data_IF_330950692351
#
_entry.id   IF_330950692351
#
_cell.length_a   1.000
_cell.length_b   1.000
_cell.length_c   1.000
_cell.angle_alpha   90.00
_cell.angle_beta   90.00
_cell.angle_gamma   90.00
#
_symmetry.space_group_name_H-M   'P 1'
#
loop_
_entity.id
_entity.type
_entity.pdbx_description
1 polymer ?
#
# COMPACT_ATOMS: atom_id res chain seq x y z
N UNK A 1 -7.95 -33.47 -28.35
CA UNK A 1 -7.09 -33.22 -26.83
C UNK A 1 -6.41 -32.10 -26.47
N UNK A 2 -5.05 -31.86 -27.02
CA UNK A 2 -3.88 -30.90 -27.00
C UNK A 2 -4.49 -29.76 -27.47
N UNK A 3 -5.85 -28.98 -28.43
CA UNK A 3 -6.08 -27.86 -28.82
C UNK A 3 -7.31 -27.42 -27.91
N UNK A 4 -8.39 -29.01 -27.40
CA UNK A 4 -9.07 -28.81 -25.94
C UNK A 4 -8.13 -28.20 -24.35
N UNK A 5 -7.10 -28.77 -24.33
CA UNK A 5 -6.49 -28.65 -22.85
C UNK A 5 -6.09 -27.52 -23.32
N UNK A 6 -5.64 -26.59 -24.28
CA UNK A 6 -5.17 -24.88 -24.39
C UNK A 6 -6.65 -24.47 -24.60
N UNK A 7 -7.45 -24.66 -24.90
CA UNK A 7 -8.80 -23.89 -24.83
C UNK A 7 -9.30 -24.19 -23.01
N UNK A 8 -9.01 -25.03 -22.62
CA UNK A 8 -9.41 -25.19 -21.29
C UNK A 8 -8.71 -24.50 -20.50
N UNK A 9 -7.34 -24.31 -20.78
CA UNK A 9 -6.49 -23.30 -19.89
C UNK A 9 -6.30 -21.94 -20.19
N UNK A 10 -6.70 -21.50 -21.45
CA UNK A 10 -6.94 -20.13 -21.94
C UNK A 10 -8.29 -20.02 -21.04
N UNK A 11 -9.33 -20.53 -20.87
CA UNK A 11 -10.78 -19.92 -19.95
C UNK A 11 -10.68 -20.39 -18.94
N UNK A 12 -9.27 -20.94 -18.50
CA UNK A 12 -9.11 -20.82 -16.94
C UNK A 12 -8.02 -19.79 -16.65
N UNK A 13 -7.87 -19.23 -17.37
CA UNK A 13 -7.02 -18.13 -17.40
C UNK A 13 -7.18 -16.80 -16.74
N UNK A 14 -8.84 -16.59 -17.24
CA UNK A 14 -9.88 -15.43 -17.40
C UNK A 14 -11.00 -15.30 -16.52
N UNK A 15 -10.46 -16.28 -15.63
CA UNK A 15 -11.61 -15.93 -14.17
C UNK A 15 -11.12 -14.63 -14.05
N UNK A 16 -12.05 -14.11 -13.66
CA UNK A 16 -12.70 -12.64 -13.59
C UNK A 16 -12.06 -12.23 -11.92
N UNK A 17 -10.91 -11.54 -11.56
CA UNK A 17 -10.25 -11.39 -10.27
C UNK A 17 -11.22 -10.83 -9.64
N UNK A 18 -11.82 -11.09 -8.50
CA UNK A 18 -12.61 -10.75 -7.89
C UNK A 18 -12.01 -9.40 -7.23
N UNK A 19 -12.77 -8.33 -7.35
CA UNK A 19 -12.41 -7.11 -6.85
C UNK A 19 -13.09 -7.05 -5.19
N UNK A 20 -11.97 -6.48 -4.59
CA UNK A 20 -11.86 -6.54 -2.83
C UNK A 20 -12.47 -4.99 -2.39
N UNK A 21 -13.60 -5.11 -1.74
CA UNK A 21 -14.41 -3.95 -0.98
C UNK A 21 -13.87 -3.72 0.18
N UNK A 22 -12.89 -2.63 0.21
CA UNK A 22 -12.28 -1.59 1.32
C UNK A 22 -13.41 -0.62 1.95
N UNK A 23 -13.87 -0.70 3.15
CA UNK A 23 -14.99 0.39 3.10
C UNK A 23 -15.69 1.11 2.30
N UNK A 24 -15.73 1.97 1.45
CA UNK A 24 -16.76 2.43 0.31
C UNK A 24 -16.43 2.53 -0.90
N UNK A 25 -14.47 1.81 -0.91
CA UNK A 25 -13.79 1.82 -2.02
C UNK A 25 -13.83 0.06 -2.51
N UNK A 26 -14.01 0.14 -4.14
CA UNK A 26 -13.21 -1.57 -4.59
C UNK A 26 -11.79 -1.04 -5.08
N UNK A 27 -11.30 -2.31 -4.51
CA UNK A 27 -9.89 -2.16 -5.22
C UNK A 27 -9.55 -3.72 -6.25
N UNK A 28 -9.58 -2.80 -7.73
CA UNK A 28 -9.48 -4.18 -8.33
C UNK A 28 -9.40 -3.96 -9.64
N UNK A 29 -9.34 -4.35 -10.59
CA UNK A 29 -9.39 -4.32 -11.93
C UNK A 29 -10.79 -3.23 -12.93
N UNK A 30 -10.72 -2.21 -13.43
CA UNK A 30 -11.99 -1.71 -13.86
C UNK A 30 -12.29 -0.75 -13.32
N UNK A 31 -11.66 -0.47 -11.86
CA UNK A 31 -11.47 0.41 -11.01
C UNK A 31 -10.62 1.22 -10.47
N UNK A 32 -10.75 2.58 -9.69
CA UNK A 32 -9.92 3.75 -9.58
C UNK A 32 -8.97 2.94 -8.48
N UNK A 33 -7.42 3.36 -9.03
CA UNK A 33 -6.24 3.18 -8.05
C UNK A 33 -6.08 3.35 -6.76
N UNK A 34 -6.13 2.60 -5.75
CA UNK A 34 -6.84 2.84 -4.10
C UNK A 34 -5.25 3.15 -4.28
N UNK A 35 -4.99 5.08 -3.67
CA UNK A 35 -3.96 5.20 -3.30
C UNK A 35 -3.22 5.43 -1.91
N UNK A 36 -2.76 5.39 -1.50
CA UNK A 36 -2.60 5.08 0.53
C UNK A 36 -1.36 5.86 0.56
N UNK A 37 -1.44 7.14 1.40
CA UNK A 37 -0.36 7.35 2.04
C UNK A 37 0.13 7.01 3.13
N UNK A 38 1.05 6.58 2.92
CA UNK A 38 1.82 5.76 3.84
C UNK A 38 2.80 6.69 5.41
N UNK A 39 1.65 7.42 6.46
CA UNK A 39 2.48 7.93 7.27
C UNK A 39 3.69 7.67 8.49
N UNK A 40 2.97 6.00 8.53
CA UNK A 40 3.75 5.09 9.02
C UNK A 40 3.94 5.99 10.84
N UNK A 41 5.66 5.74 10.98
CA UNK A 41 5.76 6.57 12.14
C UNK A 41 6.57 8.41 11.70
N UNK A 42 5.90 8.38 10.53
CA UNK A 42 6.76 9.59 10.21
C UNK A 42 6.70 11.05 10.80
N UNK A 43 5.21 10.86 11.75
CA UNK A 43 4.59 11.67 12.86
C UNK A 43 4.79 12.27 14.15
N UNK A 44 6.40 11.23 14.02
CA UNK A 44 7.45 11.48 15.40
C UNK A 44 6.55 11.19 16.79
N UNK A 45 5.19 10.90 16.60
CA UNK A 45 4.67 10.74 17.99
C UNK A 45 3.70 12.18 18.52
N UNK A 46 3.54 13.16 17.32
CA UNK A 46 2.54 14.26 17.36
C UNK A 46 1.27 13.84 15.75
N UNK A 47 0.61 14.36 16.75
CA UNK A 47 -0.85 14.13 16.25
C UNK A 47 -0.76 15.07 14.90
N UNK A 48 -0.14 16.37 15.40
CA UNK A 48 -0.53 17.29 14.39
C UNK A 48 -0.14 17.46 13.24
N UNK A 49 1.23 16.60 13.81
CA UNK A 49 2.17 16.52 12.19
C UNK A 49 1.60 15.11 11.52
N UNK A 50 0.73 14.44 11.80
CA UNK A 50 -0.06 13.08 11.87
C UNK A 50 -1.16 13.88 10.41
N UNK A 51 -1.88 14.91 11.31
CA UNK A 51 -2.76 15.79 10.35
C UNK A 51 -2.40 16.38 9.24
N UNK A 52 -1.46 17.18 9.08
CA UNK A 52 -0.67 17.34 8.05
C UNK A 52 -0.34 16.46 7.13
N UNK A 53 -0.14 15.55 7.68
CA UNK A 53 0.33 14.55 6.49
C UNK A 53 -1.38 13.85 5.65
N UNK A 54 -1.77 13.64 6.13
CA UNK A 54 -3.66 13.55 6.48
C UNK A 54 -4.03 14.55 5.38
N UNK A 55 -4.25 16.09 5.67
CA UNK A 55 -4.12 16.56 4.25
C UNK A 55 -3.43 16.80 3.02
N UNK A 56 -2.07 16.31 3.09
CA UNK A 56 -1.42 16.19 2.15
C UNK A 56 -2.07 14.88 0.92
N UNK A 57 -2.43 13.97 1.81
CA UNK A 57 -2.66 12.69 1.45
C UNK A 57 -4.22 12.95 0.90
N UNK A 58 -5.42 13.71 1.49
CA UNK A 58 -6.37 14.22 0.75
C UNK A 58 -6.29 15.14 -0.29
N UNK A 59 -5.52 16.26 -0.19
CA UNK A 59 -4.76 16.83 -1.71
C UNK A 59 -4.52 16.26 -2.65
N UNK A 60 -3.09 15.04 -2.81
CA UNK A 60 -2.93 14.07 -3.57
C UNK A 60 -3.95 13.21 -3.97
N UNK A 61 -5.08 13.32 -3.61
CA UNK A 61 -6.80 12.34 -3.88
C UNK A 61 -6.39 10.95 -3.70
N UNK A 62 -5.74 10.70 -2.40
CA UNK A 62 -5.97 9.06 -1.69
C UNK A 62 -7.20 8.96 -1.21
N UNK A 63 -7.62 7.60 -1.40
CA UNK A 63 -8.28 6.96 -0.51
C UNK A 63 -8.78 6.68 0.79
N UNK A 64 -7.05 6.70 0.59
CA UNK A 64 -6.60 6.44 2.64
C UNK A 64 -5.05 6.97 2.79
N UNK A 65 -5.33 6.59 4.20
CA UNK A 65 -3.68 7.09 4.89
C UNK A 65 -3.78 5.71 5.71
N UNK A 66 -2.33 5.70 6.10
CA UNK A 66 -2.04 4.06 6.84
C UNK A 66 -0.73 4.68 8.03
N UNK A 67 -0.96 3.75 9.27
CA UNK A 67 0.05 3.83 9.96
C UNK A 67 0.12 2.68 10.55
N UNK A 68 1.22 3.01 11.78
CA UNK A 68 1.54 1.75 12.23
C UNK A 68 1.41 1.68 13.65
N UNK A 69 0.46 0.61 14.00
CA UNK A 69 0.33 0.03 15.54
C UNK A 69 1.38 -1.13 16.28
N UNK A 70 2.14 -0.92 17.51
CA UNK A 70 2.72 -2.17 17.99
C UNK A 70 2.40 -1.79 19.44
N UNK A 71 2.49 -2.64 19.81
CA UNK A 71 2.95 -2.70 21.79
C UNK A 71 4.27 -2.84 21.80
N UNK A 72 5.26 -1.85 22.47
CA UNK A 72 6.36 -1.63 22.29
C UNK A 72 7.28 -2.77 23.04
N UNK A 73 6.52 -3.16 24.04
CA UNK A 73 7.33 -4.35 24.99
C UNK A 73 7.07 -5.88 24.33
N UNK A 74 6.24 -5.75 23.30
CA UNK A 74 6.20 -7.16 22.56
C UNK A 74 6.64 -7.44 21.44
N UNK A 75 6.45 -5.88 20.60
CA UNK A 75 6.92 -5.97 19.07
C UNK A 75 8.87 -5.41 18.97
N UNK A 76 9.05 -4.85 20.14
CA UNK A 76 10.56 -5.14 20.14
C UNK A 76 11.63 -6.63 20.10
N UNK A 77 12.46 -6.58 19.46
CA UNK A 77 13.20 -7.93 20.19
C UNK A 77 13.72 -7.47 21.41
N UNK A 78 14.04 -8.77 21.93
CA UNK A 78 14.35 -8.15 23.34
C UNK A 78 16.06 -7.87 23.29
N UNK A 79 16.97 -8.19 22.31
CA UNK A 79 18.11 -8.13 21.98
C UNK A 79 18.37 -6.52 21.46
N UNK A 80 17.44 -6.05 21.21
CA UNK A 80 17.42 -4.23 20.89
C UNK A 80 17.07 -3.46 21.50
N UNK A 81 15.99 -3.81 22.62
CA UNK A 81 15.35 -2.96 23.41
C UNK A 81 16.39 -2.09 24.39
N UNK A 82 17.00 -2.66 25.09
CA UNK A 82 18.17 -1.65 25.81
C UNK A 82 19.39 -0.86 24.52
N UNK A 83 19.44 -1.06 23.37
CA UNK A 83 20.17 -0.32 22.62
C UNK A 83 19.63 1.20 22.62
N UNK A 84 21.14 1.89 22.45
CA UNK A 84 21.06 3.26 22.75
C UNK A 84 20.68 3.68 21.75
N UNK A 85 20.38 5.17 21.68
CA UNK A 85 19.50 5.89 20.59
C UNK A 85 19.31 7.12 20.49
N UNK A 86 20.25 8.16 19.73
CA UNK A 86 20.60 9.28 20.07
C UNK A 86 19.22 9.73 19.31
N UNK A 87 18.34 10.87 19.97
CA UNK A 87 17.06 11.21 18.78
C UNK A 87 17.10 12.81 19.48
N UNK A 88 16.25 13.68 18.65
CA UNK A 88 16.20 14.87 19.31
C UNK A 88 15.71 15.00 20.23
N UNK A 89 15.06 14.16 21.18
CA UNK A 89 14.45 14.29 22.68
C UNK A 89 15.68 14.04 23.28
N UNK A 90 17.09 13.85 22.87
CA UNK A 90 18.38 13.23 23.90
C UNK A 90 18.41 11.80 23.57
N UNK A 91 19.40 11.34 24.20
CA UNK A 91 20.07 9.68 24.48
C UNK A 91 18.94 9.01 24.85
N UNK A 92 18.17 7.88 25.10
CA UNK A 92 17.48 6.72 25.05
C UNK A 92 17.78 5.79 24.37
N UNK A 93 16.77 4.96 25.40
CA UNK A 93 16.33 3.40 24.50
C UNK A 93 16.05 3.19 23.45
N UNK A 94 16.39 1.92 22.63
CA UNK A 94 15.47 2.04 21.43
C UNK A 94 13.85 1.61 22.17
N UNK A 95 13.83 1.15 22.63
CA UNK A 95 12.26 0.98 23.53
C UNK A 95 11.63 1.80 24.19
N UNK A 96 12.96 3.09 24.77
CA UNK A 96 11.93 4.40 25.01
C UNK A 96 11.54 4.96 23.57
N UNK A 97 12.52 5.17 22.50
CA UNK A 97 11.94 5.72 21.36
C UNK A 97 10.87 5.37 20.93
N UNK A 98 10.45 3.78 21.19
CA UNK A 98 9.39 3.16 20.44
C UNK A 98 8.30 3.45 21.18
N UNK A 99 8.32 3.83 22.32
CA UNK A 99 6.74 4.44 22.95
C UNK A 99 6.69 5.51 22.67
N UNK A 100 7.91 6.31 22.48
CA UNK A 100 7.89 7.92 22.32
C UNK A 100 7.31 8.34 20.88
N UNK A 101 7.12 7.06 20.28
CA UNK A 101 6.74 7.53 18.74
C UNK A 101 4.97 6.65 18.40
N UNK A 102 4.75 5.68 19.36
CA UNK A 102 3.11 5.47 19.38
C UNK A 102 2.59 5.82 19.79
N UNK A 103 1.35 6.02 19.04
CA UNK A 103 -0.02 6.61 19.38
C UNK A 103 -0.85 5.66 20.23
N UNK A 104 -1.58 6.15 21.09
CA UNK A 104 -2.46 5.45 22.09
C UNK A 104 -3.84 5.90 21.42
N UNK A 105 -4.96 5.28 22.58
CA UNK A 105 -6.14 5.42 22.48
C UNK A 105 -6.71 7.12 21.99
N UNK A 106 -6.05 8.33 22.67
CA UNK A 106 -6.32 9.55 22.44
C UNK A 106 -5.79 10.31 21.07
N UNK A 107 -4.83 9.83 20.55
CA UNK A 107 -4.38 10.06 19.65
C UNK A 107 -5.10 9.70 18.18
N UNK A 108 -5.16 7.92 18.45
CA UNK A 108 -6.29 7.49 17.48
C UNK A 108 -7.74 8.42 17.38
N UNK A 109 -7.89 8.58 18.59
CA UNK A 109 -9.50 9.20 18.30
C UNK A 109 -9.53 10.21 17.70
N UNK A 110 -8.79 11.32 17.74
CA UNK A 110 -8.34 12.43 17.54
C UNK A 110 -7.98 12.10 15.63
N UNK A 111 -7.34 11.39 15.28
CA UNK A 111 -6.85 11.06 13.61
C UNK A 111 -8.44 10.42 13.36
N UNK A 112 -9.40 9.55 13.92
CA UNK A 112 -10.81 8.94 13.40
C UNK A 112 -11.62 10.20 13.10
N UNK A 113 -11.56 11.16 13.82
CA UNK A 113 -11.98 12.10 13.96
C UNK A 113 -11.72 13.56 13.01
N UNK A 114 -10.83 13.01 12.81
CA UNK A 114 -10.31 14.07 11.57
C UNK A 114 -10.15 13.48 10.17
N UNK A 115 -9.85 12.50 10.29
CA UNK A 115 -10.08 11.02 8.80
C UNK A 115 -11.78 11.53 8.03
N UNK A 116 -12.27 10.82 9.17
CA UNK A 116 -14.05 11.77 9.42
C UNK A 116 -14.61 12.75 8.22
N UNK A 117 -13.51 14.03 8.85
CA UNK A 117 -13.62 15.51 8.74
C UNK A 117 -13.73 15.41 7.26
N UNK A 118 -12.18 14.73 6.88
CA UNK A 118 -11.85 14.76 5.61
C UNK A 118 -12.70 13.88 4.30
N UNK A 119 -12.92 13.08 5.10
CA UNK A 119 -13.37 12.01 3.83
C UNK A 119 -12.58 11.04 3.91
N UNK A 120 -11.65 10.53 4.39
CA UNK A 120 -10.48 9.90 4.00
C UNK A 120 -10.67 8.63 4.79
N UNK A 121 -10.33 7.50 4.47
CA UNK A 121 -10.39 6.58 5.54
C UNK A 121 -8.63 6.50 6.29
N UNK A 122 -9.01 5.65 6.99
CA UNK A 122 -7.22 5.38 7.70
C UNK A 122 -7.37 3.96 8.23
N UNK A 123 -6.17 3.65 8.51
CA UNK A 123 -5.85 1.75 9.03
C UNK A 123 -4.06 1.76 9.42
N UNK A 124 -3.90 0.80 10.15
CA UNK A 124 -2.69 0.45 10.36
C UNK A 124 -2.11 -0.87 9.97
N UNK A 125 -0.92 -0.98 9.96
CA UNK A 125 -0.52 -2.23 10.45
C UNK A 125 -0.13 -2.84 11.60
N UNK A 126 -0.55 -3.78 12.61
CA UNK A 126 -0.47 -3.93 13.14
C UNK A 126 0.81 -5.18 13.39
N UNK A 127 1.69 -4.58 14.55
CA UNK A 127 2.54 -5.43 15.22
C UNK A 127 2.62 -6.85 15.63
N UNK A 128 1.82 -6.72 15.95
CA UNK A 128 1.40 -7.92 17.09
C UNK A 128 0.14 -8.06 17.42
N UNK A 129 -0.44 -8.99 17.97
CA UNK A 129 -1.79 -9.13 18.05
C UNK A 129 -2.49 -8.34 19.39
N UNK A 130 -2.07 -7.89 20.11
CA UNK A 130 -2.24 -6.43 20.79
C UNK A 130 -2.95 -5.45 19.98
N UNK A 131 -2.11 -4.79 19.22
CA UNK A 131 -2.12 -3.92 18.08
C UNK A 131 -3.43 -4.45 17.63
N UNK A 132 -3.69 -5.83 17.05
CA UNK A 132 -4.99 -5.95 15.97
C UNK A 132 -6.03 -5.61 17.49
N UNK A 133 -6.46 -6.31 18.43
CA UNK A 133 -7.10 -6.26 19.46
C UNK A 133 -7.57 -4.53 19.77
N UNK A 134 -6.55 -3.43 19.73
CA UNK A 134 -6.67 -2.44 19.54
C UNK A 134 -7.00 -1.44 18.78
N UNK A 135 -7.14 -2.15 17.64
CA UNK A 135 -7.38 -1.70 16.53
C UNK A 135 -8.87 -1.32 16.04
N UNK A 136 -9.39 -2.87 16.36
CA UNK A 136 -10.89 -2.87 16.34
C UNK A 136 -11.56 -2.18 17.66
N UNK A 137 -11.46 -1.61 18.04
CA UNK A 137 -11.94 -0.19 19.17
C UNK A 137 -12.47 0.34 18.09
N UNK A 138 -11.72 1.17 16.81
CA UNK A 138 -12.10 2.12 16.17
C UNK A 138 -12.38 1.46 14.48
N UNK A 139 -12.99 0.29 15.03
CA UNK A 139 -13.56 -0.10 13.36
C UNK A 139 -12.50 -0.11 12.25
N UNK A 140 -11.75 -0.21 12.15
CA UNK A 140 -10.70 0.21 11.05
C UNK A 140 -11.13 -0.78 9.76
N UNK A 141 -11.47 0.19 8.54
CA UNK A 141 -11.95 -0.45 7.37
C UNK A 141 -11.10 -1.28 6.61
N UNK A 142 -9.87 -1.40 6.86
CA UNK A 142 -9.01 -3.41 6.57
C UNK A 142 -7.55 -2.92 7.08
N UNK A 143 -7.07 -3.85 6.99
CA UNK A 143 -5.62 -4.89 7.90
C UNK A 143 -4.74 -4.06 7.02
N UNK A 144 -3.59 -3.91 7.10
CA UNK A 144 -2.15 -3.85 6.32
C UNK A 144 -0.91 -4.67 6.98
N UNK A 145 -0.70 -5.92 6.52
CA UNK A 145 0.50 -6.68 7.20
C UNK A 145 1.62 -6.64 5.93
N UNK A 146 2.67 -5.83 7.35
CA UNK A 146 3.65 -5.21 6.92
C UNK A 146 4.72 -6.65 6.28
N UNK A 147 5.19 -6.46 5.48
CA UNK A 147 6.34 -7.10 4.84
C UNK A 147 7.53 -8.00 6.00
N UNK A 148 7.76 -7.52 6.97
CA UNK A 148 8.25 -7.91 7.78
C UNK A 148 7.27 -8.85 8.81
N UNK A 149 5.66 -8.73 9.06
CA UNK A 149 5.07 -10.01 9.32
C UNK A 149 4.35 -10.61 8.43
N UNK A 150 4.90 -11.11 7.50
CA UNK A 150 4.51 -11.91 6.34
C UNK A 150 4.36 -12.99 6.61
N UNK A 151 5.78 -13.40 7.99
CA UNK A 151 5.43 -15.04 8.39
C UNK A 151 5.18 -15.26 9.75
N UNK A 152 4.61 -14.34 10.28
CA UNK A 152 3.89 -14.78 11.71
C UNK A 152 2.68 -15.01 11.64
N UNK A 153 2.59 -16.39 10.98
CA UNK A 153 1.51 -17.16 11.40
C UNK A 153 -0.06 -16.81 12.42
N UNK A 154 0.77 -16.83 13.44
CA UNK A 154 -0.38 -16.18 14.49
C UNK A 154 -0.90 -14.67 14.37
N UNK A 155 0.15 -13.86 13.94
CA UNK A 155 -0.44 -12.54 13.74
C UNK A 155 -1.93 -12.72 12.61
N UNK A 156 -1.44 -13.23 11.59
CA UNK A 156 -2.05 -13.63 10.44
C UNK A 156 -3.36 -13.74 10.64
N UNK A 157 -3.49 -15.07 11.08
CA UNK A 157 -4.68 -15.98 11.99
C UNK A 157 -5.41 -14.77 12.73
N UNK A 158 -5.09 -13.93 13.39
CA UNK A 158 -5.64 -12.97 14.49
C UNK A 158 -6.31 -11.83 13.19
N UNK A 159 -5.83 -11.51 12.14
CA UNK A 159 -5.92 -10.67 11.22
C UNK A 159 -6.93 -11.21 10.54
N UNK A 160 -6.62 -12.07 10.17
CA UNK A 160 -8.00 -12.97 8.90
C UNK A 160 -9.27 -13.15 9.95
N UNK A 161 -9.20 -13.44 11.23
CA UNK A 161 -10.45 -14.15 12.07
C UNK A 161 -11.20 -12.50 12.45
N UNK A 162 -10.96 -11.43 12.18
CA UNK A 162 -11.00 -10.28 12.48
C UNK A 162 -12.41 -10.33 11.32
N UNK A 163 -12.44 -11.02 10.11
CA UNK A 163 -13.03 -10.96 8.80
C UNK A 163 -13.32 -10.09 8.05
N UNK A 164 -12.05 -8.85 8.26
CA UNK A 164 -11.83 -7.51 7.70
C UNK A 164 -11.51 -7.74 6.21
N UNK A 165 -11.29 -6.62 4.91
CA UNK A 165 -10.56 -7.23 4.20
C UNK A 165 -8.47 -7.00 4.62
N UNK A 166 -8.04 -7.53 3.78
CA UNK A 166 -6.33 -7.19 4.56
C UNK A 166 -5.69 -7.12 3.14
N UNK A 167 -4.64 -6.13 3.16
CA UNK A 167 -3.77 -5.62 2.15
C UNK A 167 -2.52 -6.28 2.64
N UNK A 168 -1.69 -7.10 1.69
CA UNK A 168 -0.54 -8.14 2.16
C UNK A 168 0.87 -7.91 1.32
N UNK A 169 1.61 -7.19 2.29
CA UNK A 169 2.89 -6.79 1.23
C UNK A 169 3.62 -7.89 1.28
N UNK A 170 4.37 -7.97 0.35
CA UNK A 170 5.68 -9.38 -0.43
C UNK A 170 6.72 -9.01 0.03
N UNK A 171 7.15 -8.19 0.63
CA UNK A 171 8.71 -7.59 0.96
C UNK A 171 9.63 -8.58 1.32
N UNK A 172 10.94 -8.68 1.50
CA UNK A 172 11.62 -9.93 2.28
C UNK A 172 10.94 -10.96 2.13
N UNK A 173 10.36 -11.70 1.29
CA UNK A 173 9.55 -13.32 1.07
C UNK A 173 10.25 -13.71 0.00
N UNK A 174 10.43 -14.92 0.05
CA UNK A 174 10.02 -15.99 -0.83
C UNK A 174 9.04 -16.06 -1.63
N UNK A 175 8.70 -17.16 -2.56
CA UNK A 175 7.26 -17.23 -2.90
C UNK A 175 6.71 -18.57 -2.14
N UNK A 176 7.62 -19.53 -1.58
CA UNK A 176 7.10 -20.57 -0.46
C UNK A 176 6.32 -19.76 0.98
N UNK A 177 6.96 -18.57 1.37
CA UNK A 177 6.50 -17.73 2.60
C UNK A 177 5.36 -17.25 2.14
N UNK A 178 5.34 -16.54 0.90
CA UNK A 178 4.20 -15.71 0.31
C UNK A 178 2.86 -17.03 0.15
N UNK A 179 2.97 -18.34 -0.25
CA UNK A 179 2.38 -19.22 -0.48
C UNK A 179 1.75 -19.62 0.93
N UNK A 180 2.65 -19.80 1.92
CA UNK A 180 1.91 -20.03 3.23
C UNK A 180 1.20 -19.24 3.59
N UNK A 181 1.77 -17.80 3.98
CA UNK A 181 0.44 -16.72 3.97
C UNK A 181 -0.28 -16.56 3.16
N UNK A 182 -0.79 -16.52 2.29
CA UNK A 182 -2.37 -16.41 1.43
C UNK A 182 -2.62 -18.26 1.74
N UNK A 183 -1.97 -19.49 1.60
CA UNK A 183 -2.99 -20.09 2.24
C UNK A 183 -3.53 -19.96 3.75
N UNK A 184 -3.11 -19.20 4.37
CA UNK A 184 -3.83 -18.84 6.24
C UNK A 184 -4.69 -17.34 6.15
N UNK A 185 -4.62 -17.05 5.07
CA UNK A 185 -4.95 -15.64 4.98
C UNK A 185 -6.60 -15.94 4.15
N UNK A 186 -6.39 -16.99 3.02
CA UNK A 186 -7.55 -17.02 1.83
C UNK A 186 -7.32 -16.08 0.95
N UNK A 187 -8.40 -16.36 -0.02
CA UNK A 187 -8.22 -15.00 -0.88
C UNK A 187 -9.86 -14.44 -1.03
N UNK A 188 -10.30 -14.48 -0.38
CA UNK A 188 -11.26 -14.11 -0.85
C UNK A 188 -11.24 -12.22 -0.32
N UNK A 189 -10.94 -11.57 0.61
CA UNK A 189 -10.77 -10.54 0.86
C UNK A 189 -9.31 -10.11 0.90
N UNK A 190 -8.64 -10.54 0.17
CA UNK A 190 -6.84 -10.41 0.02
C UNK A 190 -6.94 -9.87 -1.55
N UNK A 191 -6.07 -8.53 -0.92
CA UNK A 191 -5.15 -7.59 -2.10
C UNK A 191 -3.32 -7.79 -1.31
N UNK A 192 -2.93 -8.50 -2.29
CA UNK A 192 -1.06 -8.12 -2.58
C UNK A 192 -0.29 -7.47 -3.23
N UNK A 193 0.06 -6.82 -2.20
CA UNK A 193 1.24 -5.63 -2.68
C UNK A 193 2.87 -6.79 -3.17
N UNK A 194 3.21 -6.15 -4.38
CA UNK A 194 4.73 -6.02 -4.73
C UNK A 194 5.41 -5.20 -3.96
N UNK A 195 6.50 -5.75 -3.46
CA UNK A 195 7.65 -4.51 -2.03
C UNK A 195 8.91 -5.09 -2.35
N UNK A 196 9.49 -4.43 -2.59
CA UNK A 196 10.91 -4.71 -1.85
C UNK A 196 11.43 -3.36 -0.82
N UNK A 197 11.89 -3.87 0.34
CA UNK A 197 12.27 -3.49 1.47
C UNK A 197 13.52 -3.12 1.85
N UNK A 198 14.24 -2.03 0.65
CA UNK A 198 14.93 -1.36 0.11
C UNK A 198 14.59 0.29 0.84
N UNK A 199 15.67 0.74 1.35
CA UNK A 199 15.06 2.60 1.87
C UNK A 199 16.35 3.19 1.29
N UNK A 200 16.58 4.00 0.66
CA UNK A 200 15.76 4.02 -0.52
C UNK A 200 16.05 2.80 -1.38
N UNK A 201 14.63 2.78 -2.21
CA UNK A 201 14.85 1.50 -3.25
C UNK A 201 15.58 2.18 -4.45
N UNK A 202 16.60 1.05 -5.18
CA UNK A 202 17.28 1.39 -6.42
C UNK A 202 16.04 0.67 -7.27
N UNK A 203 16.16 1.81 -8.60
CA UNK A 203 15.69 0.96 -9.47
C UNK A 203 15.69 -0.92 -9.86
N UNK A 204 16.70 -1.12 -9.86
CA UNK A 204 17.38 -2.07 -10.24
C UNK A 204 16.57 -3.35 -9.28
N UNK A 205 16.53 -3.31 -8.11
CA UNK A 205 16.04 -3.82 -7.38
C UNK A 205 14.30 -4.08 -6.99
N UNK A 206 13.67 -3.09 -7.85
CA UNK A 206 12.26 -2.90 -8.16
C UNK A 206 11.40 -4.17 -8.60
N UNK A 207 11.93 -4.61 -9.82
CA UNK A 207 11.41 -6.02 -10.31
C UNK A 207 9.81 -5.67 -10.35
N UNK A 208 9.24 -4.44 -11.10
CA UNK A 208 8.06 -4.55 -11.13
C UNK A 208 7.17 -5.38 -11.46
N UNK A 209 7.83 -6.27 -13.55
CA UNK A 209 7.05 -7.46 -13.47
C UNK A 209 6.53 -8.93 -12.58
N UNK A 210 7.14 -8.84 -11.74
CA UNK A 210 7.19 -9.53 -10.57
C UNK A 210 4.85 -9.00 -9.99
N UNK A 211 4.26 -8.05 -10.20
CA UNK A 211 2.91 -7.46 -10.24
C UNK A 211 2.02 -8.75 -11.17
N UNK A 212 2.16 -8.34 -12.34
CA UNK A 212 1.53 -9.34 -13.27
C UNK A 212 1.60 -10.49 -12.58
N UNK A 213 2.72 -11.78 -12.02
CA UNK A 213 3.43 -12.71 -11.81
C UNK A 213 2.59 -13.11 -10.69
N UNK A 214 2.72 -11.82 -9.40
CA UNK A 214 1.72 -12.30 -8.43
C UNK A 214 0.31 -12.69 -8.60
N UNK A 215 -0.19 -11.24 -9.52
CA UNK A 215 -1.79 -11.41 -9.58
C UNK A 215 -1.56 -13.12 -10.44
N UNK A 216 -1.07 -13.74 -11.59
CA UNK A 216 -1.48 -14.47 -12.32
C UNK A 216 -1.55 -15.79 -11.09
N UNK A 217 -0.11 -16.09 -10.27
CA UNK A 217 -0.13 -17.09 -9.58
C UNK A 217 -1.26 -16.97 -8.35
N UNK A 218 -1.77 -16.32 -8.07
CA UNK A 218 -2.63 -15.97 -6.72
C UNK A 218 -3.81 -15.62 -7.04
N UNK A 219 -4.25 -15.28 -8.49
CA UNK A 219 -5.65 -14.89 -8.67
C UNK A 219 -6.56 -14.16 -7.64
N UNK A 220 -5.95 -13.27 -7.12
CA UNK A 220 -6.33 -11.78 -6.22
C UNK A 220 -5.63 -10.48 -6.74
N UNK A 221 -6.26 -9.40 -6.35
CA UNK A 221 -5.79 -7.90 -6.66
C UNK A 221 -4.11 -7.66 -6.09
N UNK A 222 -3.74 -6.93 -6.84
CA UNK A 222 -1.81 -6.80 -6.77
C UNK A 222 -1.80 -5.75 -6.71
N UNK A 223 -1.31 -4.79 -5.92
CA UNK A 223 -0.40 -3.50 -6.03
C UNK A 223 0.76 -3.53 -5.77
N UNK A 224 1.12 -2.41 -5.31
CA UNK A 224 2.62 -1.63 -5.53
C UNK A 224 2.86 -0.84 -4.11
N UNK A 225 3.55 -1.42 -2.99
CA UNK A 225 4.40 -0.47 -2.17
C UNK A 225 5.85 -0.36 -2.54
N UNK A 226 6.23 0.82 -2.97
CA UNK A 226 7.27 1.14 -3.33
C UNK A 226 8.02 2.20 -2.32
N UNK A 227 9.69 2.41 -2.06
CA UNK A 227 10.13 3.10 -1.61
C UNK A 227 11.43 3.83 -2.47
N UNK A 228 10.99 3.51 -3.62
CA UNK A 228 12.14 4.05 -4.62
C UNK A 228 11.94 5.69 -4.53
N UNK A 229 12.77 7.30 -4.87
CA UNK A 229 12.68 7.94 -5.21
C UNK A 229 11.55 8.82 -6.30
N UNK A 230 10.87 9.56 -6.42
CA UNK A 230 10.53 10.04 -7.61
C UNK A 230 8.69 9.13 -7.70
N UNK A 231 8.18 9.32 -8.94
CA UNK A 231 7.19 8.99 -9.32
C UNK A 231 6.81 7.91 -10.39
N UNK A 232 7.93 8.27 -11.29
CA UNK A 232 8.39 7.05 -12.41
C UNK A 232 7.55 5.43 -12.57
N UNK A 233 8.05 5.09 -11.29
CA UNK A 233 8.22 3.57 -10.80
C UNK A 233 6.81 3.24 -10.50
N UNK A 234 5.96 3.95 -9.62
CA UNK A 234 4.30 4.33 -9.20
C UNK A 234 3.76 4.10 -10.20
N UNK A 235 3.82 4.71 -11.06
CA UNK A 235 3.20 5.24 -12.40
C UNK A 235 3.17 3.91 -12.89
N UNK A 236 4.33 3.71 -13.58
CA UNK A 236 4.85 2.34 -14.30
C UNK A 236 3.71 1.16 -13.81
N UNK A 237 4.35 0.78 -12.22
CA UNK A 237 3.21 -0.13 -11.72
C UNK A 237 1.84 -0.11 -12.09
N UNK A 238 1.19 0.80 -11.92
CA UNK A 238 0.08 0.97 -12.72
C UNK A 238 -0.42 1.29 -13.80
N UNK A 239 0.38 1.54 -14.90
CA UNK A 239 0.34 0.61 -16.13
C UNK A 239 0.64 -0.50 -16.17
N UNK A 240 1.39 -1.58 -15.54
CA UNK A 240 1.23 -2.58 -15.37
C UNK A 240 0.10 -3.73 -14.42
N UNK A 241 -0.95 -2.77 -14.08
CA UNK A 241 -2.31 -3.38 -13.20
C UNK A 241 -1.62 -3.39 -12.32
N UNK A 242 -1.27 -2.66 -11.56
CA UNK A 242 -1.56 -2.36 -9.78
C UNK A 242 -2.75 -1.39 -9.65
N UNK A 243 -3.40 -2.15 -9.04
CA UNK A 243 -4.67 -1.58 -8.28
C UNK A 243 -4.60 -0.78 -7.33
N UNK A 244 -3.82 -0.92 -6.48
CA UNK A 244 -3.45 0.25 -5.14
C UNK A 244 -1.94 0.45 -5.68
N UNK A 245 -1.50 1.96 -4.75
CA UNK A 245 0.01 2.06 -4.76
C UNK A 245 -0.16 2.80 -3.22
N UNK A 246 0.90 2.35 -2.18
CA UNK A 246 1.44 2.96 -1.40
C UNK A 246 2.62 3.48 -1.15
N UNK A 247 2.89 4.46 -0.84
CA UNK A 247 4.06 5.28 -0.83
C UNK A 247 3.85 6.20 0.60
N UNK A 248 5.69 5.85 1.43
CA UNK A 248 5.30 6.90 2.51
C UNK A 248 5.59 8.18 2.38
N UNK A 249 4.89 9.29 3.17
CA UNK A 249 4.76 10.77 2.75
C UNK A 249 5.62 10.83 4.26
N UNK A 250 6.33 12.10 3.75
CA UNK A 250 6.51 13.22 4.69
C UNK A 250 6.35 14.47 4.65
N UNK A 251 6.57 15.65 5.37
CA UNK A 251 6.48 17.01 5.74
C UNK A 251 7.86 17.66 5.32
N UNK A 252 8.54 16.72 5.49
CA UNK A 252 10.39 17.46 4.85
C UNK A 252 11.43 16.08 5.14
N UNK A 253 12.03 15.62 3.94
CA UNK A 253 12.80 14.85 3.80
C UNK A 253 14.00 14.36 5.06
N UNK A 254 14.23 15.82 5.61
CA UNK A 254 15.22 16.02 6.48
C UNK A 254 14.87 16.15 7.89
N UNK A 255 14.00 15.86 8.29
CA UNK A 255 12.82 15.36 9.62
C UNK A 255 13.84 14.21 9.75
N UNK A 256 13.77 13.99 11.39
CA UNK A 256 14.30 12.86 12.22
C UNK A 256 14.00 11.98 11.77
N UNK A 257 13.95 10.19 11.44
CA UNK A 257 13.04 8.88 11.31
C UNK A 257 14.06 8.51 10.42
N UNK A 258 13.56 7.07 10.53
CA UNK A 258 14.04 5.95 9.46
C UNK A 258 14.04 5.76 8.20
N UNK A 259 12.97 6.65 8.31
CA UNK A 259 11.80 6.50 6.85
C UNK A 259 11.38 7.77 6.18
N UNK A 260 11.95 8.85 6.49
CA UNK A 260 11.69 10.04 5.89
C UNK A 260 12.70 10.45 4.99
N UNK A 261 13.79 9.64 4.78
CA UNK A 261 14.43 9.62 3.66
C UNK A 261 14.10 9.07 2.06
N UNK A 262 13.34 8.04 2.70
CA UNK A 262 12.18 7.33 1.54
C UNK A 262 10.97 7.63 1.69
N UNK A 263 10.98 8.97 1.94
CA UNK A 263 9.17 9.11 2.03
C UNK A 263 9.27 10.46 0.83
N UNK A 264 8.11 10.77 0.36
CA UNK A 264 7.91 11.46 -0.76
C UNK A 264 7.52 12.96 -0.08
N UNK A 265 7.55 13.98 -0.55
CA UNK A 265 7.19 15.32 0.21
C UNK A 265 6.42 15.80 -0.19
N UNK A 266 5.27 17.07 0.17
CA UNK A 266 4.08 17.09 0.24
C UNK A 266 3.75 17.12 -1.87
N UNK A 267 4.40 17.69 -2.25
CA UNK A 267 4.18 18.01 -3.85
C UNK A 267 4.66 17.07 -4.31
N UNK A 268 5.29 16.18 -4.58
CA UNK A 268 6.15 15.14 -4.97
C UNK A 268 4.40 13.78 -5.00
N UNK A 269 4.16 13.98 -3.83
CA UNK A 269 2.93 12.83 -3.33
C UNK A 269 1.73 12.94 -3.88
N UNK A 270 1.43 14.57 -4.26
CA UNK A 270 -0.07 15.11 -4.71
C UNK A 270 0.41 15.19 -6.10
N UNK A 271 1.64 15.23 -6.85
CA UNK A 271 2.42 14.79 -8.04
C UNK A 271 1.70 13.32 -8.73
N UNK A 272 2.41 12.82 -7.75
CA UNK A 272 2.15 10.55 -7.56
C UNK A 272 0.14 11.26 -8.30
N UNK A 273 -0.38 11.43 -7.43
CA UNK A 273 -1.89 11.22 -7.25
C UNK A 273 -2.08 11.48 -8.61
N UNK A 274 -2.02 12.59 -8.97
CA UNK A 274 -2.52 13.48 -10.78
C UNK A 274 -1.83 12.43 -11.59
N UNK A 275 -0.56 11.77 -11.83
CA UNK A 275 -0.21 10.95 -13.06
C UNK A 275 -1.06 9.63 -12.75
N UNK A 276 -0.92 9.06 -11.57
CA UNK A 276 -1.97 8.04 -11.45
C UNK A 276 -3.44 7.87 -12.06
N UNK A 277 -3.98 9.02 -11.74
CA UNK A 277 -5.01 9.50 -12.40
C UNK A 277 -5.35 9.43 -14.22
N UNK A 278 -4.16 10.00 -14.62
CA UNK A 278 -3.71 10.70 -15.81
C UNK A 278 -3.27 9.13 -16.65
N UNK A 279 -2.64 8.33 -16.29
CA UNK A 279 -1.95 6.96 -17.14
C UNK A 279 -3.48 6.36 -16.75
N UNK A 280 -3.72 5.87 -15.47
CA UNK A 280 -5.18 5.09 -15.41
C UNK A 280 -6.53 5.69 -16.53
N UNK A 281 -6.34 6.99 -17.00
CA UNK A 281 -7.39 7.18 -17.95
C UNK A 281 -6.66 7.06 -19.47
N UNK A 282 -5.69 7.19 -19.11
CA UNK A 282 -4.81 6.80 -20.89
C UNK A 282 -4.76 5.26 -21.16
N UNK A 283 -4.80 4.60 -19.97
CA UNK A 283 -4.62 3.27 -20.48
C UNK A 283 -6.12 3.11 -21.07
N UNK A 284 -7.16 3.50 -21.36
CA UNK A 284 -8.42 2.98 -21.77
C UNK A 284 -9.02 1.49 -21.72
N UNK A 285 -9.42 0.93 -22.49
CA UNK A 285 -10.06 -0.58 -22.92
C UNK A 285 -9.01 -1.36 -23.48
N UNK A 286 -8.02 -0.67 -24.38
CA UNK A 286 -7.17 -1.91 -24.78
C UNK A 286 -7.74 -2.09 -26.82
N UNK A 287 -8.95 -1.28 -27.05
CA UNK A 287 -9.05 -1.51 -28.04
C UNK A 287 -8.82 -0.84 -29.15
N UNK A 288 -8.13 -0.89 -30.43
CA UNK A 288 -7.80 -0.54 -31.16
C UNK A 288 -9.10 0.53 -32.13
N UNK A 289 -8.99 1.27 -32.22
CA UNK A 289 -9.94 2.48 -32.79
C UNK A 289 -9.65 3.69 -33.64
N UNK A 290 -10.56 4.19 -34.33
CA UNK A 290 -9.97 5.99 -34.90
C UNK A 290 -10.73 6.27 -33.74
N UNK A 291 -9.94 7.10 -32.78
CA UNK A 291 -10.31 8.08 -31.87
C UNK A 291 -11.11 9.77 -32.56
N UNK A 292 -12.04 9.66 -32.35
CA UNK A 292 -12.98 11.13 -32.23
C UNK A 292 -11.52 12.28 -32.72
N UNK A 293 -10.77 12.49 -32.58
CA UNK A 293 -9.93 13.45 -32.32
C UNK A 293 -9.15 13.09 -33.79
N UNK A 294 -9.05 11.56 -34.21
CA UNK A 294 -8.49 11.66 -35.88
C UNK A 294 -8.88 11.71 -36.76
N UNK A 295 -10.62 12.19 -36.59
CA UNK A 295 -11.15 11.83 -37.87
C UNK A 295 -11.10 13.34 -38.74
N UNK A 296 -10.71 14.48 -38.23
CA UNK A 296 -10.44 15.36 -38.78
C UNK A 296 -9.36 15.67 -39.92
N UNK A 297 -8.39 14.31 -39.19
CA UNK A 297 -6.75 14.14 -39.31
C UNK A 297 -6.67 13.16 -40.46
N UNK A 298 -8.00 12.18 -40.41
CA UNK A 298 -8.38 10.97 -41.97
C UNK A 298 -8.08 11.94 -42.81
N UNK A 299 -8.98 12.89 -42.87
CA UNK A 299 -9.19 13.79 -44.28
C UNK A 299 -8.18 14.40 -45.36
N UNK A 300 -7.02 15.26 -43.88
CA UNK A 300 -6.19 16.29 -44.54
C UNK A 300 -4.70 15.57 -44.51
N UNK A 301 -4.57 14.52 -43.64
CA UNK A 301 -3.54 13.92 -43.57
C UNK A 301 -2.83 12.41 -44.30
N UNK A 302 -4.31 11.60 -43.99
CA UNK A 302 -4.17 10.57 -45.09
C UNK A 302 -4.24 10.53 -46.86
N UNK A 303 -2.37 9.74 -47.01
CA UNK A 303 -2.30 9.70 -48.34
C UNK A 303 -3.33 8.91 -48.97
N UNK A 304 -3.51 7.79 -48.69
CA UNK A 304 -4.60 6.52 -49.76
C UNK A 304 -5.66 6.61 -48.47
N UNK A 305 -6.84 7.04 -49.54
CA UNK A 305 -8.07 7.00 -48.86
C UNK A 305 -8.67 5.90 -49.41
#
# INVERSE_FOLDING_TARGET
MVLEHKRKRESEMTAEITPVSIGEHTVGAGHPVYLIGEIGINHNGDVEIAKQLMDVAKKAGAQAVKFQKRNPDVAVPEDQKSKPRSTPWGEMTYLEYKFRVEFEDAEYAEIDAYAKELGLQWFASPWDIDSVNFLEKFDAVTYKIASASITDIPLLEAVRDTGKPVIMSTGMSTLEQIDKAVEVMGKDNLVLMHATSTYPLPPEEVNLLAIPALRERYGVPVGYSGHEIGTAISVAAVALGAVTVERHITLDNEMWGSDQKASMEPDEFIKLGEEIREVTTALGDGKKRVMPGEESKIASLRVVK
#
